data_IF_254418907544
#
_entry.id   IF_254418907544
#
_cell.length_a   1.000
_cell.length_b   1.000
_cell.length_c   1.000
_cell.angle_alpha   90.00
_cell.angle_beta   90.00
_cell.angle_gamma   90.00
#
_symmetry.space_group_name_H-M   'P 1'
#
loop_
_entity.id
_entity.type
_entity.pdbx_description
1 polymer ?
#
# COMPACT_ATOMS: atom_id res chain seq x y z
N UNK A 1 11.40 9.61 -29.20
CA UNK A 1 10.66 10.20 -27.72
C UNK A 1 12.04 10.30 -26.55
N UNK A 2 11.80 11.23 -25.71
CA UNK A 2 12.60 11.07 -24.28
C UNK A 2 11.74 9.81 -23.69
N UNK A 3 12.57 9.10 -22.91
CA UNK A 3 11.99 8.23 -21.89
C UNK A 3 11.41 9.40 -21.01
N UNK A 4 9.95 8.68 -20.75
CA UNK A 4 8.89 9.16 -19.48
C UNK A 4 9.81 9.25 -17.96
N UNK A 5 9.73 9.76 -17.00
CA UNK A 5 10.62 9.54 -15.80
C UNK A 5 9.60 8.29 -15.10
N UNK A 6 8.64 8.31 -15.52
CA UNK A 6 7.74 7.30 -15.27
C UNK A 6 7.70 5.77 -15.98
N UNK A 7 8.57 5.71 -17.21
CA UNK A 7 8.67 4.57 -17.82
C UNK A 7 9.27 3.65 -16.58
N UNK A 8 8.46 2.08 -17.05
CA UNK A 8 8.81 0.71 -16.11
C UNK A 8 9.76 0.18 -16.97
N UNK A 9 10.31 -0.96 -16.44
CA UNK A 9 11.17 -2.09 -16.79
C UNK A 9 10.17 -2.86 -17.45
N UNK A 10 9.64 -3.23 -18.86
CA UNK A 10 8.77 -4.04 -19.82
C UNK A 10 8.70 -5.61 -18.69
N UNK A 11 7.77 -5.91 -18.66
CA UNK A 11 7.51 -7.55 -17.96
C UNK A 11 8.12 -7.49 -16.63
N UNK A 12 8.43 -6.38 -15.93
CA UNK A 12 8.33 -6.57 -14.50
C UNK A 12 7.86 -5.94 -13.83
N UNK A 13 6.70 -6.90 -12.89
CA UNK A 13 5.80 -5.99 -12.02
C UNK A 13 6.06 -5.15 -11.10
N UNK A 14 5.47 -3.92 -10.86
CA UNK A 14 5.33 -2.82 -10.18
C UNK A 14 5.14 -3.31 -8.85
N UNK A 15 5.44 -2.89 -7.37
CA UNK A 15 4.59 -2.95 -6.36
C UNK A 15 4.54 -1.11 -6.22
N UNK A 16 3.30 -0.87 -5.80
CA UNK A 16 3.28 0.33 -5.32
C UNK A 16 2.27 0.01 -3.57
N UNK A 17 3.12 0.45 -2.78
CA UNK A 17 2.64 0.27 -1.48
C UNK A 17 2.00 1.50 -0.71
N UNK A 18 1.33 2.07 -0.03
CA UNK A 18 1.19 3.40 1.44
C UNK A 18 0.82 3.04 2.47
N UNK A 19 1.67 3.64 3.24
CA UNK A 19 1.13 3.51 4.66
C UNK A 19 0.65 4.52 4.82
N UNK A 20 -0.60 4.34 5.81
CA UNK A 20 -1.73 5.18 5.96
C UNK A 20 -1.51 5.33 7.43
N UNK A 21 -2.14 6.46 8.20
CA UNK A 21 -2.50 6.77 9.46
C UNK A 21 -3.90 7.29 9.18
N UNK A 22 -4.29 7.17 10.16
CA UNK A 22 -5.94 7.39 10.69
C UNK A 22 -5.73 8.68 11.45
N UNK A 23 -6.78 9.68 11.43
CA UNK A 23 -7.13 10.55 11.83
C UNK A 23 -7.15 10.60 13.10
N UNK A 24 -6.44 11.93 14.23
CA UNK A 24 -6.85 11.96 15.30
C UNK A 24 -8.07 12.44 15.99
N UNK A 25 -8.47 11.31 16.88
CA UNK A 25 -10.09 11.31 17.47
C UNK A 25 -10.62 9.86 16.71
N UNK A 26 -9.97 9.52 15.39
CA UNK A 26 -10.49 8.33 14.85
C UNK A 26 -10.25 6.97 15.85
N UNK A 27 -11.30 6.21 15.80
CA UNK A 27 -10.66 5.15 16.81
C UNK A 27 -10.21 4.14 15.71
N UNK A 28 -9.67 2.84 15.97
CA UNK A 28 -9.19 1.90 15.37
C UNK A 28 -10.09 0.98 14.58
N UNK A 29 -11.43 0.82 15.38
CA UNK A 29 -12.68 0.11 14.99
C UNK A 29 -13.17 0.64 13.89
N UNK A 30 -13.45 1.91 13.71
CA UNK A 30 -14.40 3.10 13.27
C UNK A 30 -13.33 3.07 11.83
N UNK A 31 -11.95 3.24 12.07
CA UNK A 31 -11.18 3.28 10.76
C UNK A 31 -11.36 1.90 10.20
N UNK A 32 -11.46 0.52 10.16
CA UNK A 32 -11.25 -0.64 10.23
C UNK A 32 -12.71 -0.45 9.43
N UNK A 33 -13.60 -0.28 10.13
CA UNK A 33 -15.13 -0.56 9.38
C UNK A 33 -15.42 0.54 8.14
N UNK A 34 -14.86 1.94 8.23
CA UNK A 34 -15.13 2.38 7.09
C UNK A 34 -14.07 1.98 6.03
N UNK A 35 -12.97 1.42 6.31
CA UNK A 35 -12.20 1.23 4.97
C UNK A 35 -12.47 -0.12 4.46
N UNK A 36 -13.34 -1.23 5.51
CA UNK A 36 -13.70 -2.22 4.51
C UNK A 36 -15.03 -2.51 3.91
N UNK A 37 -16.06 -1.69 4.60
CA UNK A 37 -17.34 -1.58 4.31
C UNK A 37 -17.40 -0.29 3.18
N UNK A 38 -16.81 0.78 3.34
CA UNK A 38 -17.03 2.12 2.56
C UNK A 38 -16.02 2.30 1.64
N UNK A 39 -14.36 1.78 1.50
CA UNK A 39 -13.53 2.39 0.85
C UNK A 39 -13.06 1.27 -0.20
N UNK A 40 -13.09 -0.11 0.52
CA UNK A 40 -12.94 -1.10 -0.16
C UNK A 40 -14.02 -1.69 -1.33
N UNK A 41 -15.07 -1.89 -1.41
CA UNK A 41 -16.02 -1.98 -1.91
C UNK A 41 -16.27 -1.02 -3.16
N UNK A 42 -16.24 0.48 -2.97
CA UNK A 42 -15.71 0.91 -4.12
C UNK A 42 -14.24 1.06 -4.68
N UNK A 43 -13.34 1.03 -4.12
CA UNK A 43 -11.92 1.07 -4.75
C UNK A 43 -11.78 0.10 -5.52
N UNK A 44 -12.25 -0.91 -5.01
CA UNK A 44 -12.19 -2.65 -5.96
C UNK A 44 -12.76 -2.63 -7.18
N UNK A 45 -13.92 -2.14 -7.73
CA UNK A 45 -14.11 -1.93 -9.06
C UNK A 45 -13.79 -0.64 -9.99
N UNK A 46 -12.83 0.44 -9.37
CA UNK A 46 -12.34 0.76 -10.39
C UNK A 46 -10.75 0.24 -10.00
N UNK A 47 -10.28 -0.34 -9.57
CA UNK A 47 -8.90 -1.14 -9.81
C UNK A 47 -9.22 -2.26 -10.94
N UNK A 48 -10.11 -2.75 -10.81
CA UNK A 48 -10.45 -3.97 -12.20
C UNK A 48 -10.59 -3.21 -13.22
N UNK A 49 -11.50 -1.84 -13.18
CA UNK A 49 -11.34 -1.04 -14.53
C UNK A 49 -9.92 -0.68 -14.90
N UNK A 50 -9.28 -0.11 -14.38
CA UNK A 50 -7.68 -0.11 -14.90
C UNK A 50 -6.63 -1.31 -15.01
N UNK A 51 -7.16 -2.37 -14.68
CA UNK A 51 -5.97 -3.38 -14.87
C UNK A 51 -5.07 -3.52 -13.21
N UNK A 52 -5.50 -3.07 -12.51
CA UNK A 52 -4.46 -3.27 -11.08
C UNK A 52 -5.00 -5.04 -11.10
N UNK A 53 -3.18 -5.31 -11.15
CA UNK A 53 -3.17 -7.26 -11.20
C UNK A 53 -3.66 -7.62 -9.67
N UNK A 54 -3.08 -6.72 -8.48
CA UNK A 54 -3.91 -7.55 -7.03
C UNK A 54 -3.45 -6.50 -5.98
N UNK A 55 -4.75 -6.20 -5.72
CA UNK A 55 -4.82 -5.24 -4.41
C UNK A 55 -5.12 -6.06 -3.46
N UNK A 56 -4.41 -5.66 -1.66
CA UNK A 56 -4.14 -6.04 -0.71
C UNK A 56 -4.02 -5.05 0.01
N UNK A 57 -4.43 -5.33 1.57
CA UNK A 57 -4.23 -4.37 2.65
C UNK A 57 -3.57 -5.76 4.05
N UNK A 58 -2.18 -4.76 4.76
CA UNK A 58 -2.23 -5.20 5.81
C UNK A 58 -2.48 -4.05 6.63
N UNK A 59 -3.10 -4.95 7.93
CA UNK A 59 -3.13 -3.54 9.16
C UNK A 59 -2.38 -3.78 10.34
N UNK A 60 -2.40 -3.12 10.56
CA UNK A 60 -1.11 -2.91 11.89
C UNK A 60 -1.86 -2.89 13.11
N UNK A 61 -1.40 -4.49 14.09
CA UNK A 61 -1.89 -4.25 15.39
C UNK A 61 -0.87 -3.57 16.03
N UNK A 62 -1.53 -2.33 16.55
CA UNK A 62 -0.34 -1.63 17.50
C UNK A 62 -0.29 -2.10 18.73
N UNK A 63 -0.60 -3.09 19.42
CA UNK A 63 -0.01 -3.64 20.72
C UNK A 63 1.10 -4.72 20.34
N UNK A 64 0.97 -5.24 18.92
CA UNK A 64 2.19 -6.21 18.61
C UNK A 64 2.92 -5.38 18.05
N UNK A 65 2.73 -4.69 17.53
CA UNK A 65 4.07 -3.61 17.22
C UNK A 65 4.94 -2.91 18.16
N UNK A 66 4.48 -2.58 18.93
CA UNK A 66 4.96 -1.54 20.21
C UNK A 66 5.30 -2.47 21.04
N UNK A 67 5.23 -3.86 21.30
CA UNK A 67 6.07 -4.18 21.95
C UNK A 67 7.21 -4.84 21.54
N UNK A 68 7.12 -5.36 19.94
CA UNK A 68 7.83 -5.47 18.92
C UNK A 68 9.33 -4.50 18.87
N UNK A 69 8.68 -2.94 18.70
CA UNK A 69 9.51 -2.19 18.97
C UNK A 69 10.62 -1.85 20.22
N UNK A 70 9.78 -2.36 21.48
CA UNK A 70 10.89 -2.70 22.49
C UNK A 70 12.06 -3.43 22.60
N UNK A 71 11.39 -4.27 22.17
CA UNK A 71 12.39 -5.79 21.75
C UNK A 71 13.36 -5.27 20.32
N UNK A 72 13.07 -4.60 19.65
CA UNK A 72 13.97 -4.29 18.72
C UNK A 72 14.82 -3.11 19.24
N UNK A 73 14.41 -2.35 20.02
CA UNK A 73 15.63 -1.25 21.03
C UNK A 73 17.21 -1.51 21.28
N UNK A 74 16.44 -3.22 21.32
CA UNK A 74 17.89 -4.21 22.56
C UNK A 74 18.59 -4.96 21.19
N UNK A 75 17.90 -5.76 19.93
CA UNK A 75 18.28 -6.01 19.40
C UNK A 75 19.20 -5.54 17.85
N UNK A 76 18.54 -4.03 17.57
CA UNK A 76 18.85 -4.10 16.35
C UNK A 76 18.82 -2.17 16.99
N UNK A 77 19.42 -1.09 17.73
CA UNK A 77 19.22 0.05 18.17
C UNK A 77 19.25 1.02 17.03
N UNK A 78 18.36 1.69 16.63
CA UNK A 78 17.98 2.68 15.86
C UNK A 78 16.69 1.80 14.83
N UNK A 79 16.78 1.08 14.59
CA UNK A 79 15.47 0.44 14.23
C UNK A 79 14.31 0.74 14.66
N UNK A 80 13.11 1.42 13.52
CA UNK A 80 11.96 2.06 13.35
C UNK A 80 10.94 0.64 13.18
N UNK A 81 9.96 0.24 14.19
CA UNK A 81 8.99 -0.41 13.27
C UNK A 81 7.31 0.67 13.15
N UNK A 82 7.22 0.72 12.14
CA UNK A 82 6.36 1.60 11.31
C UNK A 82 5.03 0.97 12.18
N UNK A 83 4.69 2.65 12.84
CA UNK A 83 3.28 2.75 13.31
C UNK A 83 2.44 3.49 12.67
N UNK A 84 2.00 3.35 11.25
CA UNK A 84 0.81 3.46 10.40
C UNK A 84 -0.42 2.68 10.86
N UNK A 85 -1.08 2.86 10.55
CA UNK A 85 -2.57 2.30 10.69
C UNK A 85 -2.72 0.99 10.05
N UNK A 86 -2.70 1.36 8.56
CA UNK A 86 -2.69 0.46 7.48
C UNK A 86 -1.64 0.70 6.35
N UNK A 87 -0.78 -0.74 5.55
CA UNK A 87 -0.77 -0.24 4.69
C UNK A 87 -1.13 -1.13 3.10
N UNK A 88 -1.45 -0.06 2.12
CA UNK A 88 -2.05 -0.62 0.98
C UNK A 88 -1.03 -0.88 -0.08
N UNK A 89 -1.36 -2.08 -0.30
CA UNK A 89 -0.60 -3.03 -1.67
C UNK A 89 -1.29 -2.90 -2.79
N UNK A 90 -0.27 -2.69 -3.90
CA UNK A 90 -0.66 -2.57 -5.24
C UNK A 90 0.00 -3.11 -6.55
N UNK A 91 0.06 -4.13 -6.85
CA UNK A 91 0.69 -4.92 -8.07
C UNK A 91 -0.18 -4.16 -9.79
N UNK A 92 1.03 -3.92 -10.45
CA UNK A 92 0.47 -3.24 -11.23
C UNK A 92 1.26 -3.17 -12.86
N UNK A 93 0.87 -3.28 -13.97
CA UNK A 93 2.11 -3.26 -14.78
C UNK A 93 3.11 -2.71 -15.01
N UNK A 94 2.92 -1.27 -14.80
CA UNK A 94 3.47 -0.18 -14.96
C UNK A 94 2.74 1.14 -14.74
N UNK A 95 3.59 2.35 -13.82
CA UNK A 95 2.91 3.29 -13.14
C UNK A 95 1.92 4.33 -13.80
N UNK A 96 1.58 4.20 -15.28
CA UNK A 96 0.36 4.73 -15.95
C UNK A 96 -0.74 4.10 -15.58
N UNK A 97 -1.12 2.92 -15.26
CA UNK A 97 -1.87 2.45 -14.59
C UNK A 97 -2.01 3.26 -13.10
N UNK A 98 -1.57 3.57 -12.41
CA UNK A 98 -1.67 4.24 -11.20
C UNK A 98 -1.91 5.54 -11.42
N UNK A 99 -1.25 6.50 -12.78
CA UNK A 99 -1.82 7.84 -12.65
C UNK A 99 -3.03 7.66 -13.79
N UNK A 100 -3.72 6.79 -14.48
CA UNK A 100 -4.69 6.76 -15.05
C UNK A 100 -5.75 6.83 -14.19
N UNK A 101 -5.81 5.62 -13.12
CA UNK A 101 -6.56 5.41 -11.89
C UNK A 101 -6.79 6.88 -11.18
N UNK A 102 -5.38 7.48 -10.45
CA UNK A 102 -5.76 8.47 -9.88
C UNK A 102 -6.37 9.67 -10.61
N UNK A 103 -6.59 9.74 -12.02
CA UNK A 103 -7.16 10.69 -12.79
C UNK A 103 -8.59 10.12 -13.04
N UNK A 104 -8.96 9.20 -12.51
CA UNK A 104 -10.13 8.82 -12.76
C UNK A 104 -11.61 9.79 -12.21
N UNK A 105 -12.66 9.70 -12.58
CA UNK A 105 -13.39 10.95 -11.73
C UNK A 105 -14.07 9.87 -10.78
N UNK A 106 -14.55 8.79 -11.17
CA UNK A 106 -15.46 7.75 -10.16
C UNK A 106 -14.17 7.47 -8.63
N UNK A 107 -12.96 7.68 -9.04
CA UNK A 107 -11.96 7.41 -7.72
C UNK A 107 -12.17 8.56 -7.10
N UNK A 108 -12.12 9.78 -7.41
CA UNK A 108 -12.22 11.37 -6.95
C UNK A 108 -13.57 11.51 -5.84
N UNK A 109 -14.70 11.04 -6.96
CA UNK A 109 -16.08 11.07 -6.18
C UNK A 109 -16.19 9.95 -5.39
N UNK A 110 -15.94 8.74 -5.04
CA UNK A 110 -16.93 7.68 -4.84
C UNK A 110 -15.66 7.43 -3.22
N UNK A 111 -14.32 7.68 -4.10
CA UNK A 111 -13.32 6.24 -3.33
C UNK A 111 -12.42 7.32 -1.80
N UNK A 112 -12.02 8.53 -2.65
CA UNK A 112 -11.41 9.59 -1.84
C UNK A 112 -12.00 10.71 -1.42
N UNK A 113 -13.56 10.63 -1.10
CA UNK A 113 -14.63 11.17 -0.58
C UNK A 113 -14.13 11.42 0.91
N UNK A 114 -14.53 12.12 1.44
CA UNK A 114 -14.32 12.80 3.11
C UNK A 114 -12.75 11.80 3.19
N UNK A 115 -12.07 11.34 2.32
CA UNK A 115 -10.67 10.45 3.27
C UNK A 115 -9.97 11.66 4.37
N UNK A 116 -9.94 12.82 3.97
CA UNK A 116 -8.87 14.08 4.71
C UNK A 116 -10.31 13.56 6.67
N UNK A 117 -10.98 13.46 6.84
CA UNK A 117 -11.48 13.21 8.07
C UNK A 117 -11.17 11.40 8.84
N UNK A 118 -10.83 11.08 8.04
CA UNK A 118 -10.21 9.29 8.13
C UNK A 118 -8.72 9.36 8.07
N UNK A 119 -8.00 9.63 7.54
CA UNK A 119 -6.80 9.19 7.11
C UNK A 119 -5.80 11.38 7.29
N UNK A 120 -4.53 10.94 8.40
CA UNK A 120 -4.08 11.64 8.18
C UNK A 120 -2.99 12.01 6.93
N UNK A 121 -3.17 12.75 5.93
CA UNK A 121 -2.39 12.14 4.49
C UNK A 121 -1.23 12.65 4.89
N UNK A 122 -0.71 13.84 6.11
CA UNK A 122 0.78 14.55 6.41
C UNK A 122 1.71 13.51 6.77
N UNK A 123 1.33 12.48 7.38
CA UNK A 123 2.15 11.38 7.66
C UNK A 123 1.84 9.82 6.39
N UNK A 124 1.36 10.05 5.87
CA UNK A 124 1.15 9.17 4.92
C UNK A 124 2.16 8.80 3.72
N UNK A 125 3.05 7.94 3.66
CA UNK A 125 4.25 7.43 3.13
C UNK A 125 3.78 6.81 1.74
N UNK A 126 4.35 6.50 0.49
CA UNK A 126 4.66 5.46 -0.81
C UNK A 126 6.28 5.04 -0.71
N UNK A 127 5.52 4.11 -0.71
CA UNK A 127 6.64 3.35 -1.69
C UNK A 127 6.75 2.53 -3.02
N UNK A 128 7.64 2.43 -3.87
CA UNK A 128 7.19 2.29 -5.08
C UNK A 128 9.11 1.60 -5.46
N UNK A 129 8.30 0.17 -5.98
CA UNK A 129 9.64 -0.68 -6.29
C UNK A 129 8.97 -1.85 -7.08
N UNK A 130 9.80 -2.65 -7.95
CA UNK A 130 9.39 -4.00 -8.37
C UNK A 130 9.51 -5.10 -7.36
N UNK A 131 8.24 -5.78 -7.72
CA UNK A 131 8.50 -6.98 -6.62
C UNK A 131 9.17 -8.26 -7.06
N UNK A 132 9.87 -8.69 -6.44
CA UNK A 132 11.23 -9.32 -6.72
C UNK A 132 11.38 -10.75 -5.63
N UNK A 133 10.13 -11.62 -5.85
CA UNK A 133 9.79 -12.60 -4.93
C UNK A 133 11.16 -13.91 -4.81
N UNK A 134 12.17 -13.86 -3.83
CA UNK A 134 13.15 -14.89 -3.91
C UNK A 134 12.66 -16.55 -3.41
N UNK A 135 11.50 -16.47 -1.95
CA UNK A 135 11.16 -17.18 -1.45
C UNK A 135 9.50 -17.06 -1.04
N UNK A 136 8.57 -18.06 -1.85
CA UNK A 136 6.96 -18.18 -1.72
C UNK A 136 6.93 -19.79 -1.46
N UNK A 137 5.78 -19.65 -0.59
CA UNK A 137 5.50 -20.89 -0.17
C UNK A 137 5.77 -22.37 0.12
N UNK A 138 7.28 -21.75 0.65
CA UNK A 138 8.76 -22.71 0.60
C UNK A 138 9.30 -23.20 -0.49
N UNK A 139 9.22 -22.74 -1.77
CA UNK A 139 9.89 -22.70 -3.24
C UNK A 139 11.11 -21.30 -2.99
N UNK A 140 11.96 -21.84 -3.64
CA UNK A 140 13.20 -20.79 -3.98
C UNK A 140 12.77 -20.37 -4.96
N UNK A 141 12.53 -18.67 -5.75
CA UNK A 141 12.28 -18.31 -6.47
C UNK A 141 13.51 -17.57 -6.92
N UNK A 142 13.51 -16.91 -8.14
CA UNK A 142 14.77 -16.32 -9.05
C UNK A 142 16.63 -16.23 -8.40
N UNK A 143 16.72 -17.38 -7.43
CA UNK A 143 17.91 -17.72 -7.20
C UNK A 143 18.73 -18.94 -8.44
N UNK A 144 18.06 -18.95 -8.91
CA UNK A 144 18.79 -20.48 -10.13
C UNK A 144 19.25 -20.00 -11.08
N UNK A 145 20.91 -19.78 -10.72
CA UNK A 145 21.55 -19.36 -11.96
C UNK A 145 22.76 -19.11 -11.13
N UNK A 146 23.69 -20.69 -10.63
CA UNK A 146 25.12 -20.74 -10.59
C UNK A 146 25.21 -22.13 -11.79
#
# INVERSE_FOLDING_TARGET
MAESPLDTVPGRIVKYTMELYRKDGVSAEAFDDWFTNTVAPKAVPVYQKHNVIKFALYRTDHKVSTAFQGMMEQARPGWKVSDCDVVLEHWVHDMHTIMAHSQDPEWAREVLKDQELWVDLSKSTIHIGYDTTYLENGAIMNLGGR
#
